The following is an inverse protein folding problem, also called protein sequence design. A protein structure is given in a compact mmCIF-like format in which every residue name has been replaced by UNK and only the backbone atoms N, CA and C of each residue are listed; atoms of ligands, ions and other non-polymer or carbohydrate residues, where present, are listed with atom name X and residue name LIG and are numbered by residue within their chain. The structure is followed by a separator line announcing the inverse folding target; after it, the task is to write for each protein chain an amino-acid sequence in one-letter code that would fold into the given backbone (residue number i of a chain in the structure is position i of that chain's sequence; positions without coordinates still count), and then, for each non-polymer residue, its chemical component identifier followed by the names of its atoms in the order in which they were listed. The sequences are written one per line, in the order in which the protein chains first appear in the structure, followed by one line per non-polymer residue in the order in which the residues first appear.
data_IF_089275041053
#
_entry.id   IF_089275041053
#
_cell.length_a   1.000
_cell.length_b   1.000
_cell.length_c   1.000
_cell.angle_alpha   90.00
_cell.angle_beta   90.00
_cell.angle_gamma   90.00
#
_symmetry.space_group_name_H-M   'P 1'
#
loop_
_entity.id
_entity.type
_entity.pdbx_description
1 polymer ?
#
# COMPACT_ATOMS: atom_id res chain seq x y z
N UNK A 1 -6.15 8.87 -13.82
CA UNK A 1 -7.24 9.00 -12.42
C UNK A 1 -6.93 8.92 -10.79
N UNK A 2 -7.05 9.50 -10.38
CA UNK A 2 -6.30 9.94 -8.63
C UNK A 2 -7.17 9.29 -7.72
N UNK A 3 -6.60 7.83 -7.21
CA UNK A 3 -7.25 7.10 -6.25
C UNK A 3 -6.56 7.28 -4.65
N UNK A 4 -7.34 7.37 -3.60
CA UNK A 4 -6.72 7.78 -2.74
C UNK A 4 -7.21 5.68 -2.10
N UNK A 5 -6.35 4.91 -1.32
CA UNK A 5 -6.30 3.88 -0.93
C UNK A 5 -6.59 4.12 0.53
N UNK A 6 -7.88 4.19 1.20
CA UNK A 6 -8.53 4.17 2.67
C UNK A 6 -8.05 3.31 3.94
N UNK A 7 -7.81 2.06 3.36
CA UNK A 7 -7.54 1.06 4.13
C UNK A 7 -6.74 -0.10 3.51
N UNK A 8 -5.59 -0.35 3.69
CA UNK A 8 -4.53 -1.32 3.49
C UNK A 8 -3.82 -1.73 4.62
N UNK A 9 -3.03 -3.29 4.55
CA UNK A 9 -2.55 -3.74 5.67
C UNK A 9 -0.92 -4.00 5.62
N UNK A 10 -0.12 -2.52 4.82
CA UNK A 10 0.97 -3.12 4.68
C UNK A 10 2.10 -3.19 5.28
N UNK A 11 2.23 -2.99 6.52
CA UNK A 11 2.75 -3.65 7.27
C UNK A 11 2.77 -4.75 8.03
N UNK A 12 1.84 -5.91 7.17
CA UNK A 12 1.59 -7.61 7.23
C UNK A 12 3.23 -8.28 6.77
N UNK A 13 3.51 -8.94 7.55
CA UNK A 13 4.67 -9.58 7.57
C UNK A 13 4.86 -10.47 6.21
N UNK A 14 3.91 -10.82 5.33
CA UNK A 14 3.51 -11.03 4.37
C UNK A 14 3.92 -10.49 3.27
N UNK A 15 4.22 -8.94 3.17
CA UNK A 15 5.09 -7.73 2.88
C UNK A 15 6.12 -7.13 3.07
N UNK A 16 6.91 -8.04 4.10
CA UNK A 16 8.17 -7.58 4.82
C UNK A 16 9.50 -7.35 3.13
N UNK A 17 9.36 -8.54 2.05
CA UNK A 17 10.17 -8.84 1.26
C UNK A 17 9.87 -7.96 -0.18
N UNK A 18 8.57 -7.35 -0.07
CA UNK A 18 8.14 -6.64 -1.54
C UNK A 18 7.38 -5.55 -1.23
N UNK A 19 6.96 -5.18 -0.10
CA UNK A 19 6.14 -3.54 0.39
C UNK A 19 6.91 -2.63 -0.52
N UNK A 20 7.71 -2.21 -0.96
CA UNK A 20 7.90 -1.09 -1.79
C UNK A 20 7.80 -1.45 -3.25
N UNK A 21 7.90 -2.64 -3.28
CA UNK A 21 7.31 -2.83 -5.34
C UNK A 21 6.27 -2.70 -5.24
N UNK A 22 5.14 -3.31 -4.00
CA UNK A 22 3.55 -3.20 -4.07
C UNK A 22 3.43 -1.69 -3.99
N UNK A 23 3.53 -0.89 -2.85
CA UNK A 23 3.47 0.83 -3.34
C UNK A 23 3.74 1.21 -4.67
N UNK A 24 5.08 0.97 -5.39
CA UNK A 24 5.63 1.48 -6.51
C UNK A 24 4.20 0.87 -7.72
N UNK A 25 3.75 -0.38 -7.12
CA UNK A 25 2.83 -0.77 -8.65
C UNK A 25 1.18 0.08 -8.46
N UNK A 26 0.93 0.12 -6.99
CA UNK A 26 -0.41 1.25 -6.44
C UNK A 26 0.18 2.42 -7.13
N UNK A 27 1.20 3.03 -6.88
CA UNK A 27 1.46 4.79 -7.31
C UNK A 27 0.83 4.19 -9.57
N UNK A 28 1.83 3.18 -10.02
CA UNK A 28 1.88 3.01 -11.25
C UNK A 28 0.14 2.88 -12.25
N UNK A 29 -1.15 2.53 -10.83
CA UNK A 29 -2.51 2.58 -10.85
C UNK A 29 -3.05 3.57 -10.92
N UNK A 30 -2.31 4.69 -10.55
CA UNK A 30 -3.21 5.85 -9.80
C UNK A 30 -3.11 6.12 -8.83
N UNK A 31 -3.39 4.88 -7.58
CA UNK A 31 -3.17 5.37 -6.35
C UNK A 31 -2.08 6.31 -5.98
N UNK A 32 -2.26 7.48 -5.09
CA UNK A 32 -1.67 8.64 -4.81
C UNK A 32 -1.20 8.64 -3.26
N UNK A 33 -2.10 7.87 -2.31
CA UNK A 33 -1.99 8.02 -1.06
C UNK A 33 -2.50 6.71 -0.68
N UNK A 34 -2.12 5.89 0.36
CA UNK A 34 -3.16 4.84 1.12
C UNK A 34 -2.50 5.22 2.43
N UNK A 35 -3.51 4.84 3.12
CA UNK A 35 -3.98 4.57 4.87
C UNK A 35 -3.32 3.01 5.10
N UNK A 36 -2.70 2.95 5.85
CA UNK A 36 -1.88 1.64 6.39
C UNK A 36 -2.56 1.44 7.71
N UNK A 37 -3.53 0.79 8.16
CA UNK A 37 -3.86 0.22 9.67
C UNK A 37 -2.67 -0.27 9.95
N UNK A 38 -2.79 -0.23 11.45
CA UNK A 38 -2.09 -0.58 12.44
C UNK A 38 -2.39 -2.13 12.45
N UNK A 39 -1.41 -2.99 12.58
CA UNK A 39 -1.34 -4.73 12.76
C UNK A 39 -1.17 -4.76 14.18
N UNK A 40 -1.63 -5.78 15.06
CA UNK A 40 -1.63 -5.95 16.10
C UNK A 40 -0.17 -6.78 16.46
#
# INVERSE_FOLDING_TARGET
MTLIDTHAHLYDEKFDDDRIAVIARARETGVTKIISMGDT
#
